data_IF_683292946916
#
_entry.id   IF_683292946916
#
_cell.length_a   1.000
_cell.length_b   1.000
_cell.length_c   1.000
_cell.angle_alpha   90.00
_cell.angle_beta   90.00
_cell.angle_gamma   90.00
#
_symmetry.space_group_name_H-M   'P 1'
#
loop_
_entity.id
_entity.type
_entity.pdbx_description
1 polymer ?
#
# COMPACT_ATOMS: atom_id res chain seq x y z
N UNK A 1 12.10 -0.92 -6.68
CA UNK A 1 12.59 -2.67 -5.78
C UNK A 1 13.29 -2.96 -6.99
N UNK A 2 13.60 -3.72 -6.75
CA UNK A 2 14.89 -4.81 -7.69
C UNK A 2 14.47 -6.34 -7.48
N UNK A 3 14.54 -6.78 -8.74
CA UNK A 3 14.41 -8.53 -8.26
C UNK A 3 15.54 -8.45 -9.50
N UNK A 4 16.39 -9.74 -9.29
CA UNK A 4 17.66 -10.00 -9.78
C UNK A 4 17.46 -11.92 -9.99
N UNK A 5 17.64 -11.79 -11.14
CA UNK A 5 18.26 -13.43 -11.76
C UNK A 5 19.69 -13.70 -11.80
N UNK A 6 19.82 -14.87 -11.40
CA UNK A 6 21.24 -15.89 -12.03
C UNK A 6 21.57 -15.69 -12.96
N UNK A 7 21.06 -15.33 -14.04
CA UNK A 7 21.81 -14.95 -15.37
C UNK A 7 21.91 -13.32 -15.19
N UNK A 8 21.69 -12.74 -14.98
CA UNK A 8 21.90 -11.27 -15.00
C UNK A 8 20.69 -10.28 -15.10
N UNK A 9 19.50 -11.38 -15.40
CA UNK A 9 18.64 -10.43 -15.90
C UNK A 9 18.07 -9.84 -14.75
N UNK A 10 17.14 -8.77 -14.63
CA UNK A 10 16.88 -7.79 -13.56
C UNK A 10 15.50 -7.41 -13.90
N UNK A 11 14.55 -6.82 -13.00
CA UNK A 11 12.72 -5.86 -12.85
C UNK A 11 13.20 -5.06 -12.10
N UNK A 12 13.13 -3.98 -12.38
CA UNK A 12 12.51 -2.58 -11.01
C UNK A 12 11.02 -2.75 -11.45
N UNK A 13 10.88 -2.62 -10.16
CA UNK A 13 9.21 -2.34 -10.33
C UNK A 13 8.61 -1.81 -8.94
N UNK A 14 7.56 -1.11 -8.43
CA UNK A 14 6.70 -0.53 -7.46
C UNK A 14 5.83 -1.29 -7.02
N UNK A 15 5.74 -0.75 -5.65
CA UNK A 15 4.49 -1.06 -4.99
C UNK A 15 3.12 -1.80 -5.48
N UNK A 16 2.77 -2.87 -5.34
CA UNK A 16 0.94 -2.95 -5.54
C UNK A 16 0.31 -1.69 -5.57
N UNK A 17 -0.49 -1.79 -6.48
CA UNK A 17 -1.83 -0.35 -6.27
C UNK A 17 -3.17 -0.72 -6.61
N UNK A 18 -3.78 0.07 -6.27
CA UNK A 18 -5.31 -0.84 -6.36
C UNK A 18 -5.73 -1.18 -7.63
N UNK A 19 -5.05 -0.79 -8.29
CA UNK A 19 -5.58 -1.88 -10.07
C UNK A 19 -5.11 -2.61 -10.05
N UNK A 20 -3.66 -2.92 -9.57
CA UNK A 20 -3.26 -4.02 -9.32
C UNK A 20 -3.74 -5.49 -8.92
N UNK A 21 -4.42 -4.70 -7.87
CA UNK A 21 -4.69 -5.89 -6.76
C UNK A 21 -6.25 -6.42 -7.01
N UNK A 22 -7.46 -6.05 -7.87
CA UNK A 22 -8.35 -5.69 -8.47
C UNK A 22 -7.75 -6.58 -9.84
N UNK A 23 -6.76 -6.63 -10.65
CA UNK A 23 -6.47 -7.47 -11.75
C UNK A 23 -5.76 -9.26 -11.35
N UNK A 24 -5.10 -8.48 -10.01
CA UNK A 24 -4.76 -10.29 -9.63
C UNK A 24 -6.06 -11.34 -8.80
N UNK A 25 -6.98 -10.39 -8.27
CA UNK A 25 -7.97 -11.04 -7.97
C UNK A 25 -9.30 -11.43 -8.33
N UNK A 26 -8.93 -11.48 -9.94
CA UNK A 26 -9.80 -11.35 -11.29
C UNK A 26 -8.72 -12.84 -11.90
N UNK A 27 -7.59 -13.29 -11.48
CA UNK A 27 -6.29 -14.26 -11.90
C UNK A 27 -5.49 -13.42 -13.59
N UNK A 28 -5.68 -12.19 -13.31
CA UNK A 28 -5.47 -11.49 -14.72
C UNK A 28 -4.19 -11.10 -14.07
N UNK A 29 -2.84 -11.81 -14.46
CA UNK A 29 -1.66 -11.39 -13.89
C UNK A 29 -1.00 -10.56 -14.70
N UNK A 30 -1.01 -11.25 -16.01
CA UNK A 30 -0.08 -10.86 -16.90
C UNK A 30 -0.52 -9.56 -16.96
N UNK A 31 -1.72 -8.74 -16.97
CA UNK A 31 -2.22 -7.90 -17.32
C UNK A 31 -2.03 -6.79 -16.16
N UNK A 32 -1.43 -7.05 -15.10
CA UNK A 32 -1.24 -6.07 -13.67
C UNK A 32 -0.18 -5.48 -14.02
N UNK A 33 0.91 -7.06 -14.42
CA UNK A 33 2.34 -6.34 -14.50
C UNK A 33 2.93 -5.16 -15.27
N UNK A 34 2.35 -4.86 -16.37
CA UNK A 34 2.92 -3.22 -16.86
C UNK A 34 2.72 -1.91 -15.72
N UNK A 35 1.99 -2.43 -15.39
CA UNK A 35 1.34 -1.08 -13.92
C UNK A 35 2.30 -0.69 -12.93
N UNK A 36 3.36 -2.18 -12.73
CA UNK A 36 3.99 -2.02 -11.64
C UNK A 36 5.58 -1.95 -12.26
N UNK A 37 6.28 -2.35 -13.42
CA UNK A 37 7.23 -2.84 -13.76
C UNK A 37 7.54 -1.24 -14.10
N UNK A 38 9.08 -0.89 -13.78
CA UNK A 38 9.22 0.43 -13.92
C UNK A 38 10.27 0.77 -15.23
N UNK A 39 11.63 -0.48 -15.03
CA UNK A 39 12.31 -0.81 -16.51
C UNK A 39 12.77 -2.39 -15.76
N UNK A 40 13.60 -2.81 -16.85
CA UNK A 40 13.78 -4.10 -17.31
C UNK A 40 15.07 -4.57 -17.98
N UNK A 41 15.77 -5.38 -17.35
CA UNK A 41 17.01 -5.82 -18.58
C UNK A 41 16.59 -5.98 -19.60
N UNK A 42 15.29 -6.67 -20.14
CA UNK A 42 14.83 -7.03 -21.31
C UNK A 42 14.98 -5.72 -22.41
N UNK A 43 15.38 -5.65 -23.79
CA UNK A 43 15.35 -4.56 -24.58
C UNK A 43 14.17 -4.36 -25.59
N UNK A 44 12.93 -4.49 -24.83
CA UNK A 44 11.35 -4.60 -25.05
C UNK A 44 10.84 -3.43 -24.51
N UNK A 45 9.71 -2.94 -25.57
CA UNK A 45 8.97 -1.99 -24.35
C UNK A 45 7.89 -2.87 -23.09
N UNK A 46 7.50 -2.53 -22.00
CA UNK A 46 6.84 -2.92 -20.96
C UNK A 46 5.21 -2.93 -21.50
N UNK A 47 4.55 -3.74 -22.06
CA UNK A 47 3.32 -3.80 -22.08
C UNK A 47 2.99 -5.33 -21.94
N UNK A 48 1.41 -5.83 -21.91
CA UNK A 48 0.76 -6.79 -21.59
C UNK A 48 1.16 -7.84 -22.82
N UNK A 49 1.67 -7.62 -23.91
CA UNK A 49 2.01 -8.69 -24.71
C UNK A 49 3.89 -9.00 -24.28
N UNK A 50 4.57 -8.10 -24.08
CA UNK A 50 5.94 -8.48 -23.67
C UNK A 50 6.08 -9.01 -22.13
N UNK A 51 4.82 -8.79 -21.42
CA UNK A 51 4.70 -9.26 -19.84
C UNK A 51 4.36 -10.57 -20.39
N UNK A 52 3.54 -10.78 -21.60
CA UNK A 52 2.73 -12.34 -21.51
C UNK A 52 4.02 -12.97 -21.99
N UNK A 53 5.43 -12.68 -22.56
CA UNK A 53 6.41 -13.35 -22.73
C UNK A 53 7.33 -14.08 -21.74
N UNK A 54 7.27 -13.11 -20.73
CA UNK A 54 8.10 -13.72 -19.61
C UNK A 54 8.07 -15.17 -18.70
N UNK A 55 9.22 -15.60 -18.57
CA UNK A 55 8.92 -16.97 -18.08
C UNK A 55 7.61 -17.35 -17.02
N UNK A 56 6.85 -18.35 -16.96
CA UNK A 56 6.24 -18.34 -16.16
C UNK A 56 6.42 -18.01 -14.41
N UNK A 57 7.83 -18.96 -14.06
CA UNK A 57 8.23 -17.98 -12.88
C UNK A 57 9.09 -16.80 -12.59
N UNK A 58 9.38 -16.40 -13.52
CA UNK A 58 9.63 -14.90 -13.60
C UNK A 58 7.89 -14.21 -13.05
N UNK A 59 7.00 -14.41 -13.80
CA UNK A 59 5.99 -13.95 -13.21
C UNK A 59 4.71 -13.89 -11.91
N UNK A 60 5.54 -15.33 -11.74
CA UNK A 60 4.79 -16.22 -10.66
C UNK A 60 5.59 -14.94 -9.38
N UNK A 61 7.23 -15.18 -8.95
CA UNK A 61 7.52 -14.56 -8.64
C UNK A 61 7.35 -13.13 -8.30
N UNK A 62 7.06 -12.54 -9.45
CA UNK A 62 6.95 -10.44 -9.58
C UNK A 62 5.58 -10.86 -8.76
N UNK A 63 4.83 -11.27 -9.38
CA UNK A 63 3.20 -11.40 -8.47
C UNK A 63 3.12 -11.50 -6.70
N UNK A 64 4.34 -12.53 -6.52
CA UNK A 64 4.38 -12.92 -5.14
C UNK A 64 5.19 -11.56 -4.38
N UNK A 65 6.05 -11.12 -5.24
CA UNK A 65 6.78 -9.77 -4.73
C UNK A 65 6.04 -8.61 -4.55
N UNK A 66 4.93 -8.73 -5.35
CA UNK A 66 3.96 -7.49 -5.39
C UNK A 66 2.81 -7.52 -3.92
N UNK A 67 2.60 -8.71 -3.97
CA UNK A 67 1.86 -9.02 -2.81
C UNK A 67 2.59 -8.98 -1.33
N UNK A 68 3.95 -9.29 -0.98
CA UNK A 68 4.46 -9.08 -0.10
C UNK A 68 4.97 -7.38 0.25
N UNK A 69 4.34 -6.87 -0.75
CA UNK A 69 5.12 -4.98 -0.78
C UNK A 69 4.12 -4.69 0.01
N UNK A 70 2.68 -5.17 -0.12
CA UNK A 70 1.42 -4.47 0.82
C UNK A 70 1.51 -5.48 1.85
N UNK A 71 1.85 -6.60 1.90
CA UNK A 71 1.38 -7.58 3.13
C UNK A 71 1.19 -6.86 4.44
N UNK A 72 2.39 -6.30 4.82
CA UNK A 72 2.36 -5.72 6.49
C UNK A 72 0.90 -4.89 7.03
N UNK A 73 0.68 -4.40 6.18
CA UNK A 73 -0.85 -3.46 6.20
C UNK A 73 -1.86 -4.17 6.21
N UNK A 74 -2.32 -5.00 5.01
CA UNK A 74 -3.12 -5.71 4.76
C UNK A 74 -3.39 -6.88 5.79
N UNK A 75 -2.56 -7.48 6.47
CA UNK A 75 -2.85 -8.25 6.98
C UNK A 75 -2.95 -8.29 8.35
N UNK A 76 -3.04 -6.95 8.97
CA UNK A 76 -3.08 -6.49 10.29
C UNK A 76 -5.03 -6.54 10.50
N UNK A 77 -4.71 -6.62 11.85
CA UNK A 77 -6.67 -7.02 12.48
C UNK A 77 -6.95 -5.62 12.44
N UNK A 78 -8.40 -5.55 11.56
CA UNK A 78 -8.76 -3.93 11.74
C UNK A 78 -9.16 -3.36 13.32
N UNK A 79 -9.32 -4.18 14.10
CA UNK A 79 -9.62 -3.88 15.33
C UNK A 79 -8.19 -3.46 16.02
N UNK A 80 -7.43 -4.25 15.68
CA UNK A 80 -5.60 -3.44 15.95
C UNK A 80 -5.57 -2.18 15.60
N UNK A 81 -5.39 -2.22 14.12
CA UNK A 81 -5.16 -0.97 13.65
C UNK A 81 -6.07 0.06 13.92
N UNK A 82 -7.58 -0.08 14.13
CA UNK A 82 -8.55 0.94 14.51
C UNK A 82 -8.28 1.52 16.18
N UNK A 83 -7.44 0.64 16.85
CA UNK A 83 -7.17 0.70 18.38
C UNK A 83 -6.13 1.44 17.79
N UNK A 84 -5.17 1.60 17.49
CA UNK A 84 -3.68 2.10 17.25
C UNK A 84 -4.07 3.23 16.61
N UNK A 85 -4.72 3.69 15.47
CA UNK A 85 -5.08 4.82 15.01
C UNK A 85 -5.63 6.20 16.33
N UNK A 86 -6.33 5.46 17.04
CA UNK A 86 -7.08 6.23 18.28
C UNK A 86 -6.35 6.64 19.09
N UNK A 87 -5.06 5.68 19.62
CA UNK A 87 -3.77 5.88 20.38
C UNK A 87 -3.03 7.10 20.21
N UNK A 88 -2.96 6.91 18.41
CA UNK A 88 -1.58 7.99 17.91
C UNK A 88 -2.55 9.79 17.80
N UNK A 89 -4.30 9.62 17.33
CA UNK A 89 -4.78 10.62 17.17
C UNK A 89 -4.86 11.71 18.80
N UNK A 90 -4.84 10.52 19.72
CA UNK A 90 -4.83 10.86 21.47
C UNK A 90 -3.74 11.22 21.93
N UNK A 91 -2.35 10.99 20.66
CA UNK A 91 -1.35 11.13 21.43
C UNK A 91 -0.67 10.33 22.44
N UNK A 92 -0.98 9.18 22.66
CA UNK A 92 -0.80 8.14 23.81
C UNK A 92 0.20 7.11 23.13
N UNK A 93 0.82 6.61 24.05
CA UNK A 93 2.10 5.91 23.47
C UNK A 93 1.14 4.20 24.05
N UNK A 94 2.24 3.44 23.18
CA UNK A 94 1.43 1.88 23.51
C UNK A 94 2.75 1.19 24.00
N UNK A 95 2.46 0.53 25.58
CA UNK A 95 3.61 -0.49 25.86
C UNK A 95 2.51 -1.91 25.71
N UNK A 96 3.29 -1.98 23.93
CA UNK A 96 2.60 -3.50 23.35
C UNK A 96 3.97 -4.63 23.56
N UNK A 97 3.47 -5.73 23.08
CA UNK A 97 4.72 -6.80 22.19
C UNK A 97 4.87 -6.38 20.30
N UNK A 98 3.88 -5.81 19.99
CA UNK A 98 3.42 -5.00 18.58
C UNK A 98 4.19 -4.04 18.44
N UNK A 99 5.46 -3.64 19.78
CA UNK A 99 5.49 -2.37 19.35
C UNK A 99 6.29 -1.71 18.35
N UNK A 100 7.65 -3.11 17.64
CA UNK A 100 7.89 -2.78 16.07
C UNK A 100 7.08 -2.38 15.13
N UNK A 101 6.08 -3.08 14.89
CA UNK A 101 4.91 -2.57 13.67
C UNK A 101 4.39 -1.31 14.22
N UNK A 102 3.77 -1.11 15.51
CA UNK A 102 3.45 0.15 15.80
C UNK A 102 3.88 1.24 15.23
N UNK A 103 5.17 1.27 15.30
CA UNK A 103 6.31 2.50 15.30
C UNK A 103 6.33 2.45 14.00
N UNK A 104 6.59 1.61 13.30
CA UNK A 104 6.73 1.76 11.89
C UNK A 104 5.49 2.16 11.31
N UNK A 105 4.25 1.68 11.57
CA UNK A 105 3.00 1.79 10.91
C UNK A 105 2.95 4.03 11.56
N UNK A 106 3.46 4.02 12.74
CA UNK A 106 3.55 5.33 12.81
C UNK A 106 4.62 6.89 12.33
N UNK A 107 5.78 5.95 11.82
CA UNK A 107 6.95 6.70 11.42
C UNK A 107 6.17 6.98 9.91
N UNK A 108 6.04 5.57 9.22
CA UNK A 108 5.98 5.58 7.95
C UNK A 108 4.66 5.52 7.15
N UNK A 109 3.47 5.84 7.76
CA UNK A 109 1.78 6.17 7.66
C UNK A 109 1.38 6.99 8.35
N UNK A 110 1.23 7.23 9.55
CA UNK A 110 0.29 8.09 10.12
C UNK A 110 0.49 9.31 10.26
N UNK A 111 2.01 10.01 10.27
CA UNK A 111 2.47 11.27 10.07
C UNK A 111 1.98 11.90 8.75
N UNK A 112 1.96 11.19 7.61
CA UNK A 112 2.02 11.50 6.15
C UNK A 112 0.75 11.08 6.02
N UNK A 113 -0.57 10.49 6.38
CA UNK A 113 -1.97 10.53 6.66
C UNK A 113 -2.59 11.81 7.24
N UNK A 114 -2.04 12.38 8.23
CA UNK A 114 -2.02 13.95 8.33
C UNK A 114 -2.07 15.09 7.55
N UNK A 115 -0.97 14.96 6.61
CA UNK A 115 -0.77 15.69 5.31
C UNK A 115 -1.74 15.36 4.34
N UNK A 116 -2.11 14.43 4.26
CA UNK A 116 -3.37 13.83 3.04
C UNK A 116 -4.70 14.22 3.77
N UNK A 117 -4.69 14.01 4.64
CA UNK A 117 -6.65 14.70 5.66
C UNK A 117 -6.53 16.30 5.35
N UNK A 118 -7.37 16.33 5.31
CA UNK A 118 -8.17 17.73 5.95
C UNK A 118 -8.79 18.17 7.61
N UNK A 119 -8.74 19.10 7.99
CA UNK A 119 -9.55 19.21 9.80
C UNK A 119 -10.78 18.52 9.42
N UNK A 120 -11.02 18.25 8.37
CA UNK A 120 -12.67 16.98 8.14
C UNK A 120 -12.74 15.71 8.49
N UNK A 121 -11.66 15.58 8.38
CA UNK A 121 -11.04 13.75 8.28
C UNK A 121 -11.26 13.40 6.22
N UNK A 122 -11.65 14.62 5.45
CA UNK A 122 -11.64 14.69 4.31
C UNK A 122 -10.23 14.04 3.39
N UNK A 123 -9.99 12.99 2.50
CA UNK A 123 -8.04 13.11 1.88
C UNK A 123 -8.69 14.17 0.62
N UNK A 124 -7.52 15.06 0.75
CA UNK A 124 -7.45 16.03 -0.07
C UNK A 124 -6.56 15.70 -1.04
N UNK A 125 -5.35 15.13 -0.54
CA UNK A 125 -3.95 14.71 -1.49
C UNK A 125 -3.79 12.88 -1.15
N UNK A 126 -3.09 12.70 -2.67
CA UNK A 126 -2.95 10.78 -2.14
C UNK A 126 -1.34 11.14 -2.55
N UNK A 127 -0.49 9.86 -1.89
CA UNK A 127 0.23 9.68 -1.71
C UNK A 127 1.36 9.38 -3.02
N UNK A 128 0.98 9.14 -4.19
CA UNK A 128 1.20 9.14 -5.43
C UNK A 128 0.75 9.98 -6.31
N UNK A 129 1.08 10.08 -7.42
CA UNK A 129 0.45 11.05 -8.58
C UNK A 129 -0.41 9.68 -9.22
N UNK A 130 -1.41 10.49 -10.17
CA UNK A 130 -2.51 9.51 -10.59
C UNK A 130 -3.49 9.25 -9.62
N UNK A 131 -4.48 8.54 -10.36
CA UNK A 131 -5.94 8.63 -9.87
C UNK A 131 -6.00 7.73 -8.42
N UNK A 132 -6.52 7.24 -7.80
CA UNK A 132 -7.29 6.33 -7.00
C UNK A 132 -6.62 4.76 -7.01
N UNK A 133 -6.63 4.14 -8.57
CA UNK A 133 -6.44 3.13 -9.01
C UNK A 133 -4.89 2.64 -8.62
N UNK A 134 -4.26 3.95 -9.27
CA UNK A 134 -2.72 4.14 -9.55
C UNK A 134 -2.31 3.98 -7.68
N UNK A 135 -2.69 4.30 -7.06
CA UNK A 135 -2.21 4.65 -5.51
C UNK A 135 -2.15 3.00 -5.35
N UNK A 136 -0.35 2.99 -4.31
CA UNK A 136 -0.19 2.25 -3.25
C UNK A 136 -1.62 1.15 -2.75
N UNK A 137 -1.51 0.30 -2.71
CA UNK A 137 -2.47 -0.32 -2.08
C UNK A 137 -2.94 -0.48 -0.44
N UNK A 138 -1.69 -0.93 0.19
CA UNK A 138 -1.49 -0.80 1.38
C UNK A 138 -1.47 0.94 2.33
N UNK A 139 -1.24 1.83 1.45
CA UNK A 139 -1.69 2.56 2.20
C UNK A 139 -2.87 3.40 1.74
N UNK A 140 -3.60 2.59 0.77
CA UNK A 140 -5.00 3.40 0.20
C UNK A 140 -6.08 2.89 1.24
N UNK A 141 -5.90 1.41 2.02
CA UNK A 141 -6.05 0.48 2.99
C UNK A 141 -6.32 1.56 4.45
N UNK A 142 -4.68 1.92 4.43
CA UNK A 142 -4.17 2.59 5.49
C UNK A 142 -5.22 4.21 5.74
N UNK A 143 -4.97 4.92 4.37
CA UNK A 143 -6.32 6.33 4.47
C UNK A 143 -7.40 6.67 5.12
N UNK A 144 -8.21 4.43 4.88
CA UNK A 144 -9.65 4.45 4.59
C UNK A 144 -9.33 4.63 5.96
N UNK A 145 -8.84 3.69 6.68
CA UNK A 145 -8.86 2.96 8.15
C UNK A 145 -8.48 4.52 9.18
N UNK A 146 -7.86 5.21 8.74
CA UNK A 146 -7.37 6.60 9.62
C UNK A 146 -8.66 7.55 9.51
N UNK A 147 -9.09 7.95 8.32
CA UNK A 147 -10.10 8.61 8.33
C UNK A 147 -11.50 8.27 8.83
N UNK A 148 -11.77 7.07 8.90
CA UNK A 148 -12.70 6.69 9.62
C UNK A 148 -12.48 6.65 11.57
N UNK A 149 -11.70 6.70 11.64
CA UNK A 149 -11.02 6.80 13.07
C UNK A 149 -10.99 8.25 13.45
N UNK A 150 -10.19 9.29 12.26
CA UNK A 150 -10.33 10.64 12.45
C UNK A 150 -11.65 11.39 12.81
N UNK A 151 -12.37 11.15 12.20
CA UNK A 151 -13.87 11.42 12.03
C UNK A 151 -14.67 10.90 13.36
N UNK A 152 -14.05 9.59 13.65
CA UNK A 152 -14.74 9.24 14.71
C UNK A 152 -14.08 10.09 16.08
N UNK A 153 -12.93 10.24 16.00
CA UNK A 153 -12.60 11.35 17.50
C UNK A 153 -12.97 12.74 17.60
N UNK A 154 -13.16 13.21 16.38
CA UNK A 154 -13.42 14.52 16.40
C UNK A 154 -15.24 14.85 16.36
N UNK A 155 -16.02 13.60 16.37
CA UNK A 155 -17.41 13.42 16.83
C UNK A 155 -17.15 13.27 18.35
N UNK A 156 -16.26 12.43 18.91
CA UNK A 156 -15.96 11.99 20.07
C UNK A 156 -15.97 13.46 20.75
N UNK A 157 -15.02 14.35 20.63
CA UNK A 157 -14.53 15.62 21.30
C UNK A 157 -15.59 16.78 21.21
N UNK A 158 -16.36 16.52 20.29
CA UNK A 158 -17.58 17.60 19.52
C UNK A 158 -18.64 16.89 20.66
N UNK A 159 -18.87 16.01 20.81
CA UNK A 159 -20.10 15.35 22.69
C UNK A 159 -19.44 15.80 23.58
N UNK A 160 -18.44 15.48 24.35
CA UNK A 160 -17.57 16.33 25.42
C UNK A 160 -17.59 17.93 25.42
N UNK A 161 -18.22 18.70 24.66
CA UNK A 161 -18.79 20.23 24.59
C UNK A 161 -19.98 20.38 24.91
#
# INVERSE_FOLDING_TARGET
>A
MLLEFEDGSWIEYKKLTVRGLELLRKGRVIEALPFHIIRWSEDVPINVKTCGMLDPKVVEELRRKLLESAEPILSLDKQILKRWLTLMLKGQTIRTSDREIFLEIQQNYFQYALLYTDHKGNIINLPEQGGILDQPVDWMFFLLAFKTSFVEELANNNKGR
#
